data_IF_375618009809
#
_entry.id   IF_375618009809
#
_cell.length_a   1.000
_cell.length_b   1.000
_cell.length_c   1.000
_cell.angle_alpha   90.00
_cell.angle_beta   90.00
_cell.angle_gamma   90.00
#
_symmetry.space_group_name_H-M   'P 1'
#
loop_
_entity.id
_entity.type
_entity.pdbx_description
1 polymer ?
#
# COMPACT_ATOMS: atom_id res chain seq x y z
N UNK A 1 21.33 -28.05 -14.17
CA UNK A 1 21.16 -27.04 -14.33
C UNK A 1 19.97 -26.34 -15.45
N UNK A 2 19.97 -24.67 -14.56
CA UNK A 2 18.46 -23.81 -14.82
C UNK A 2 19.11 -22.82 -15.33
N UNK A 3 18.00 -22.26 -16.32
CA UNK A 3 17.93 -20.79 -17.24
C UNK A 3 17.77 -19.83 -16.03
N UNK A 4 18.04 -18.62 -15.55
CA UNK A 4 18.14 -17.45 -15.40
C UNK A 4 16.84 -16.71 -16.00
N UNK A 5 15.65 -16.68 -15.82
CA UNK A 5 14.70 -16.04 -16.38
C UNK A 5 14.62 -14.37 -17.05
N UNK A 6 15.89 -13.61 -15.70
CA UNK A 6 16.23 -12.63 -16.27
C UNK A 6 17.43 -12.27 -17.75
N UNK A 7 18.26 -13.37 -17.05
CA UNK A 7 19.52 -12.62 -17.81
C UNK A 7 19.57 -13.92 -19.28
N UNK A 8 18.74 -15.13 -18.89
CA UNK A 8 19.37 -16.23 -19.43
C UNK A 8 20.35 -17.07 -19.20
N UNK A 9 21.10 -16.49 -18.24
CA UNK A 9 22.36 -17.29 -17.91
C UNK A 9 22.21 -18.78 -17.20
N UNK A 10 23.13 -20.33 -17.78
CA UNK A 10 22.87 -21.55 -17.19
C UNK A 10 23.56 -21.35 -15.50
N UNK A 11 23.20 -21.57 -14.41
CA UNK A 11 23.05 -21.63 -13.17
C UNK A 11 23.29 -23.21 -12.44
N UNK A 12 23.89 -23.55 -11.65
CA UNK A 12 23.45 -24.35 -10.84
C UNK A 12 22.05 -24.98 -10.56
N UNK A 13 22.09 -26.10 -10.57
CA UNK A 13 20.81 -26.33 -9.73
C UNK A 13 20.06 -25.72 -8.27
N UNK A 14 21.10 -26.15 -7.70
CA UNK A 14 21.33 -25.43 -6.31
C UNK A 14 21.66 -24.23 -5.80
N UNK A 15 21.86 -23.08 -7.02
CA UNK A 15 22.21 -21.63 -7.05
C UNK A 15 20.94 -21.42 -6.36
N UNK A 16 21.28 -20.23 -5.42
CA UNK A 16 19.84 -19.57 -4.99
C UNK A 16 20.41 -18.18 -5.64
N UNK A 17 20.88 -17.50 -6.33
CA UNK A 17 21.24 -16.37 -6.76
C UNK A 17 21.76 -16.95 -8.19
N UNK A 18 21.61 -15.89 -9.13
CA UNK A 18 22.16 -15.88 -11.05
C UNK A 18 23.72 -15.42 -10.41
N UNK A 19 24.70 -16.39 -10.72
CA UNK A 19 26.01 -15.75 -11.02
C UNK A 19 26.22 -14.69 -12.19
N UNK A 20 25.17 -14.48 -12.73
CA UNK A 20 25.45 -13.58 -14.05
C UNK A 20 25.03 -12.11 -13.50
N UNK A 21 23.95 -12.15 -12.93
CA UNK A 21 22.92 -10.65 -12.75
C UNK A 21 22.76 -10.41 -11.36
N UNK A 22 23.40 -11.44 -10.50
CA UNK A 22 22.50 -11.44 -9.25
C UNK A 22 21.10 -11.74 -8.61
N UNK A 23 20.06 -11.96 -9.84
CA UNK A 23 18.82 -12.29 -9.11
C UNK A 23 18.89 -13.37 -8.41
N UNK A 24 17.79 -13.29 -7.67
CA UNK A 24 17.05 -14.86 -6.87
C UNK A 24 16.72 -15.96 -7.39
N UNK A 25 17.27 -17.32 -7.76
CA UNK A 25 16.75 -17.75 -8.51
C UNK A 25 15.82 -18.84 -6.74
N UNK A 26 14.26 -18.93 -7.72
CA UNK A 26 13.45 -19.20 -6.75
C UNK A 26 13.53 -21.17 -6.84
N UNK A 27 13.96 -21.55 -5.60
CA UNK A 27 13.96 -23.02 -5.86
C UNK A 27 12.88 -23.53 -5.43
N UNK A 28 12.25 -23.94 -6.06
CA UNK A 28 10.29 -24.62 -5.37
C UNK A 28 10.86 -25.85 -4.36
N UNK A 29 11.32 -25.97 -3.36
CA UNK A 29 11.09 -27.13 -2.06
C UNK A 29 10.46 -26.30 -0.67
N UNK A 30 10.00 -25.05 -0.97
CA UNK A 30 9.20 -24.16 0.13
C UNK A 30 8.78 -22.78 -0.03
N UNK A 31 8.22 -22.37 -0.95
CA UNK A 31 7.24 -21.62 -0.88
C UNK A 31 5.75 -22.42 -0.93
N UNK A 32 5.28 -22.66 0.42
CA UNK A 32 3.30 -22.70 0.59
C UNK A 32 3.24 -21.55 0.53
N UNK A 33 2.85 -20.90 -0.19
CA UNK A 33 2.17 -18.91 -0.59
C UNK A 33 1.08 -18.98 -1.25
N UNK A 34 -0.12 -20.00 -2.09
CA UNK A 34 -0.68 -19.65 -2.83
C UNK A 34 -1.63 -19.96 -1.70
N UNK A 35 -1.83 -19.03 -0.42
CA UNK A 35 -3.95 -18.96 -0.30
C UNK A 35 -3.98 -17.52 -0.69
N UNK A 36 -4.32 -17.79 -1.92
CA UNK A 36 -5.41 -16.66 -2.54
C UNK A 36 -6.39 -17.12 -2.05
N UNK A 37 -7.05 -17.33 -1.06
CA UNK A 37 -8.37 -17.36 -0.63
C UNK A 37 -8.69 -16.62 1.06
N UNK A 38 -7.34 -16.38 1.75
CA UNK A 38 -7.38 -15.57 2.79
C UNK A 38 -7.41 -13.78 2.82
N UNK A 39 -7.37 -13.31 1.66
CA UNK A 39 -7.64 -11.76 1.59
C UNK A 39 -8.36 -10.94 1.78
N UNK A 40 -9.85 -11.39 2.29
CA UNK A 40 -10.99 -11.23 2.44
C UNK A 40 -10.86 -10.18 4.17
N UNK A 41 -10.28 -11.18 4.70
CA UNK A 41 -10.67 -10.47 6.32
C UNK A 41 -9.67 -9.55 6.75
N UNK A 42 -8.28 -9.34 6.53
CA UNK A 42 -7.07 -8.16 6.28
C UNK A 42 -7.25 -6.56 5.79
N UNK A 43 -8.04 -7.11 4.79
CA UNK A 43 -8.44 -5.33 3.93
C UNK A 43 -9.30 -4.55 4.79
N UNK A 44 -9.96 -5.25 5.59
CA UNK A 44 -9.91 -4.26 6.40
C UNK A 44 -9.82 -3.56 7.57
N UNK A 45 -8.82 -4.30 8.36
CA UNK A 45 -8.07 -3.82 9.38
C UNK A 45 -7.05 -3.04 8.62
N UNK A 46 -6.30 -3.03 7.42
CA UNK A 46 -4.89 -2.27 7.03
C UNK A 46 -6.04 -1.16 6.39
N UNK A 47 -6.98 -1.53 5.76
CA UNK A 47 -7.26 0.11 5.18
C UNK A 47 -7.64 1.31 6.26
N UNK A 48 -8.17 0.61 7.66
CA UNK A 48 -8.20 1.40 9.00
C UNK A 48 -7.16 1.70 9.55
N UNK A 49 -6.05 0.95 9.75
CA UNK A 49 -4.84 1.03 9.82
C UNK A 49 -3.84 2.29 9.15
N UNK A 50 -3.61 2.04 7.91
CA UNK A 50 -3.47 2.39 6.69
C UNK A 50 -3.86 4.27 6.26
N UNK A 51 -5.62 4.04 6.59
CA UNK A 51 -6.13 5.44 6.68
C UNK A 51 -5.74 6.25 8.25
N UNK A 52 -5.15 5.71 9.40
CA UNK A 52 -4.76 6.40 10.52
C UNK A 52 -3.44 6.91 10.37
N UNK A 53 -2.68 6.18 9.76
CA UNK A 53 -1.58 6.22 9.37
C UNK A 53 -1.06 7.87 8.52
N UNK A 54 -2.19 7.82 7.71
CA UNK A 54 -2.48 9.20 7.03
C UNK A 54 -3.07 10.06 7.09
N UNK A 55 -3.46 10.06 8.31
CA UNK A 55 -4.11 11.40 9.32
C UNK A 55 -3.10 11.81 9.95
N UNK A 56 -2.06 10.92 10.74
CA UNK A 56 -1.11 11.91 11.21
C UNK A 56 -0.20 12.29 10.69
N UNK A 57 0.41 12.15 9.47
CA UNK A 57 0.87 12.98 9.00
C UNK A 57 0.27 14.08 8.32
N UNK A 58 -0.61 14.36 8.12
CA UNK A 58 -1.72 15.31 7.48
C UNK A 58 -1.57 16.46 8.41
N UNK A 59 -1.85 16.05 10.03
CA UNK A 59 -1.88 17.26 11.37
C UNK A 59 -0.61 18.18 11.51
N UNK A 60 0.39 17.32 11.03
CA UNK A 60 2.13 17.88 10.78
C UNK A 60 2.06 18.82 9.58
N UNK A 61 1.66 18.48 8.95
CA UNK A 61 1.93 20.05 7.16
C UNK A 61 0.75 21.08 7.92
N UNK A 62 -0.39 20.85 8.49
CA UNK A 62 -1.07 22.23 8.93
C UNK A 62 -0.69 23.29 9.92
N UNK A 63 0.87 22.89 10.21
CA UNK A 63 1.09 24.16 11.66
C UNK A 63 2.55 24.44 10.72
N UNK A 64 3.13 24.11 9.44
CA UNK A 64 4.17 24.91 8.92
C UNK A 64 3.35 26.26 8.13
N UNK A 65 3.44 27.69 9.63
CA UNK A 65 3.17 28.99 8.59
C UNK A 65 4.49 29.05 7.27
N UNK A 66 4.13 29.13 6.14
CA UNK A 66 4.80 29.51 4.93
C UNK A 66 5.48 31.09 5.25
N UNK A 67 6.66 31.16 4.66
CA UNK A 67 6.64 32.42 4.80
C UNK A 67 7.02 33.69 3.97
N UNK A 68 6.10 32.89 2.78
CA UNK A 68 6.00 33.24 1.50
C UNK A 68 4.86 33.29 0.78
N UNK A 69 3.62 32.40 1.57
CA UNK A 69 1.89 32.76 1.12
C UNK A 69 1.83 32.23 -0.15
N UNK A 70 2.91 31.55 -1.24
CA UNK A 70 2.49 31.25 -2.20
C UNK A 70 2.81 29.85 -2.89
N UNK A 71 2.97 28.65 -1.93
CA UNK A 71 3.31 28.17 -2.55
C UNK A 71 2.22 26.69 -2.61
N UNK A 72 1.64 26.10 -3.73
CA UNK A 72 0.76 25.84 -4.66
C UNK A 72 0.51 24.17 -3.98
N UNK A 73 1.50 23.50 -3.10
CA UNK A 73 0.78 22.71 -1.96
C UNK A 73 0.00 23.20 -1.51
N UNK A 74 -0.05 24.15 -0.24
CA UNK A 74 -1.18 24.62 0.49
C UNK A 74 -2.60 24.76 0.10
N UNK A 75 -2.22 25.35 -1.24
CA UNK A 75 -4.13 25.24 -1.91
C UNK A 75 -4.87 23.65 -2.07
N UNK A 76 -3.73 23.05 -2.99
CA UNK A 76 -4.39 21.38 -3.26
C UNK A 76 -4.43 20.70 -1.81
N UNK A 77 -3.68 20.65 -0.62
CA UNK A 77 -3.81 20.32 0.56
C UNK A 77 -5.12 20.32 1.31
N UNK A 78 -5.63 21.69 1.29
CA UNK A 78 -6.72 22.75 1.94
C UNK A 78 -8.05 21.70 0.85
N UNK A 79 -8.08 21.39 -0.64
CA UNK A 79 -9.38 21.16 -1.01
C UNK A 79 -9.39 19.45 -0.92
N UNK A 80 -8.00 18.84 -1.24
CA UNK A 80 -8.64 17.37 -1.47
C UNK A 80 -8.18 17.09 0.01
N UNK A 81 -7.66 17.59 1.00
CA UNK A 81 -8.01 17.46 2.92
C UNK A 81 -9.46 17.36 3.28
N UNK A 82 -10.49 17.96 2.76
CA UNK A 82 -11.85 18.74 2.88
C UNK A 82 -12.76 17.30 2.14
N UNK A 83 -12.40 17.49 1.19
CA UNK A 83 -13.00 15.83 0.00
C UNK A 83 -12.85 14.68 0.70
N UNK A 84 -11.75 14.27 1.25
CA UNK A 84 -11.17 13.29 1.75
C UNK A 84 -12.11 12.90 3.40
N UNK A 85 -12.21 14.46 4.38
CA UNK A 85 -12.95 13.66 5.14
C UNK A 85 -14.32 13.72 4.86
N UNK A 86 -14.96 14.49 4.33
CA UNK A 86 -16.27 14.58 3.78
C UNK A 86 -16.51 12.88 3.34
N UNK A 87 -16.00 12.44 2.06
CA UNK A 87 -16.23 11.15 1.60
C UNK A 87 -16.35 9.72 2.68
N UNK A 88 -15.08 10.07 3.50
CA UNK A 88 -14.93 9.18 4.40
C UNK A 88 -16.06 9.18 5.83
N UNK A 89 -16.43 10.28 6.13
CA UNK A 89 -17.93 10.12 6.65
C UNK A 89 -19.23 10.28 6.42
N UNK A 90 -18.96 10.38 4.96
CA UNK A 90 -20.41 9.81 3.97
C UNK A 90 -20.37 8.20 3.76
N UNK A 91 -19.47 7.63 3.84
CA UNK A 91 -19.01 6.38 4.03
C UNK A 91 -19.48 5.53 5.19
N UNK A 92 -18.86 5.97 6.03
CA UNK A 92 -19.44 5.68 7.61
C UNK A 92 -21.01 5.88 7.86
N UNK A 93 -21.20 7.33 7.82
CA UNK A 93 -23.09 6.94 7.68
C UNK A 93 -23.98 6.18 6.88
N UNK A 94 -23.49 5.76 5.62
CA UNK A 94 -23.83 4.59 4.80
C UNK A 94 -23.76 3.38 5.54
N UNK A 95 -22.73 3.46 6.08
CA UNK A 95 -22.50 1.64 6.34
C UNK A 95 -23.21 1.76 7.70
N UNK A 96 -23.48 2.48 8.50
CA UNK A 96 -24.65 2.65 9.26
C UNK A 96 -25.60 2.41 9.08
N UNK A 97 -26.44 3.38 7.88
CA UNK A 97 -27.89 3.27 7.15
C UNK A 97 -27.90 1.80 7.08
N UNK A 98 -26.87 1.36 6.75
CA UNK A 98 -27.51 0.09 5.69
C UNK A 98 -27.45 -1.14 6.69
N UNK A 99 -26.84 -1.39 8.05
CA UNK A 99 -26.71 -1.82 9.09
C UNK A 99 -28.29 -1.42 9.63
N UNK A 100 -28.67 -0.87 10.32
CA UNK A 100 -29.55 -0.45 10.97
C UNK A 100 -31.06 -0.42 9.80
N UNK A 101 -31.18 -1.24 8.98
CA UNK A 101 -31.75 -1.47 7.95
C UNK A 101 -32.23 -2.71 7.68
N UNK A 102 -31.49 -3.85 8.24
CA UNK A 102 -31.06 -4.86 8.27
C UNK A 102 -31.84 -5.52 9.45
#
# INVERSE_FOLDING_TARGET
>A
MMKCSKCGHENEENAKYCDSCGKELVNTSKISSNTSNGINLISGSVAILGGFISSIGSYKMTQIKSVSGNSIAESFYSSFGVFGIGFGIFMIAVGIYIISRK
#
